data_IF_598301906207
#
_entry.id   IF_598301906207
#
_cell.length_a   1.000
_cell.length_b   1.000
_cell.length_c   1.000
_cell.angle_alpha   90.00
_cell.angle_beta   90.00
_cell.angle_gamma   90.00
#
_symmetry.space_group_name_H-M   'P 1'
#
loop_
_entity.id
_entity.type
_entity.pdbx_description
1 polymer ?
#
# COMPACT_ATOMS: atom_id res chain seq x y z
N UNK A 1 11.37 -9.60 14.47
CA UNK A 1 9.93 -9.09 13.85
C UNK A 1 9.88 -7.87 13.79
N UNK A 2 9.53 -6.70 13.09
CA UNK A 2 9.34 -5.47 13.32
C UNK A 2 7.93 -5.46 13.74
N UNK A 3 7.62 -4.42 14.66
CA UNK A 3 6.42 -3.88 15.13
C UNK A 3 5.34 -3.37 14.29
N UNK A 4 6.03 -3.40 13.18
CA UNK A 4 5.11 -2.85 11.76
C UNK A 4 4.49 -4.01 11.06
N UNK A 5 3.08 -3.70 11.69
CA UNK A 5 1.85 -5.05 11.31
C UNK A 5 1.59 -4.71 10.28
N UNK A 6 1.41 -3.71 9.11
CA UNK A 6 0.83 -3.61 7.86
C UNK A 6 2.72 -4.05 6.46
N UNK A 7 3.41 -4.30 7.36
CA UNK A 7 5.23 -4.13 6.57
C UNK A 7 5.05 -5.72 7.00
N UNK A 8 4.58 -6.79 7.97
CA UNK A 8 4.59 -8.29 8.40
C UNK A 8 3.79 -8.62 7.45
N UNK A 9 2.04 -8.19 7.59
CA UNK A 9 1.44 -8.69 6.52
C UNK A 9 1.94 -8.44 4.87
N UNK A 10 2.27 -7.69 4.60
CA UNK A 10 2.47 -7.57 2.88
C UNK A 10 3.42 -8.41 2.71
N UNK A 11 4.68 -8.82 3.84
CA UNK A 11 5.74 -10.09 3.43
C UNK A 11 5.00 -11.15 3.72
N UNK A 12 4.14 -11.33 4.20
CA UNK A 12 3.41 -12.87 4.27
C UNK A 12 2.45 -12.82 2.74
N UNK A 13 1.56 -12.15 2.52
CA UNK A 13 0.85 -12.07 1.85
C UNK A 13 1.98 -12.44 0.07
N UNK A 14 2.96 -11.15 0.21
CA UNK A 14 3.70 -11.78 -1.05
C UNK A 14 4.18 -13.10 -1.53
N UNK A 15 4.80 -13.34 0.07
CA UNK A 15 5.59 -14.65 -0.26
C UNK A 15 4.37 -15.90 -0.22
N UNK A 16 3.27 -15.87 0.10
CA UNK A 16 2.12 -16.49 -0.01
C UNK A 16 1.46 -16.62 -1.51
N UNK A 17 1.50 -14.91 -2.15
CA UNK A 17 0.88 -14.71 -3.31
C UNK A 17 2.10 -15.69 -4.39
N UNK A 18 3.61 -15.35 -4.06
CA UNK A 18 4.41 -15.71 -5.20
C UNK A 18 4.06 -17.73 -5.26
N UNK A 19 4.03 -18.46 -3.80
CA UNK A 19 3.90 -19.85 -3.75
C UNK A 19 2.89 -19.52 -4.26
N UNK A 20 1.45 -20.03 -4.04
CA UNK A 20 -0.02 -19.32 -5.20
C UNK A 20 0.46 -19.79 -6.65
N UNK A 21 0.45 -18.86 -7.05
CA UNK A 21 1.13 -18.59 -8.39
C UNK A 21 2.33 -19.18 -8.93
N UNK A 22 3.19 -20.09 -8.16
CA UNK A 22 4.25 -20.93 -8.65
C UNK A 22 3.95 -22.01 -9.02
N UNK A 23 3.09 -22.90 -7.66
CA UNK A 23 2.02 -23.90 -7.73
C UNK A 23 1.61 -24.41 -8.44
N UNK A 24 1.52 -25.44 -9.17
CA UNK A 24 0.57 -25.92 -10.57
C UNK A 24 -0.67 -26.48 -9.78
N UNK A 25 -0.36 -27.59 -8.68
CA UNK A 25 -0.99 -28.43 -8.12
C UNK A 25 -1.94 -28.09 -7.02
N UNK A 26 -3.26 -28.33 -7.32
CA UNK A 26 -4.30 -27.32 -5.96
C UNK A 26 -4.35 -27.78 -4.92
N UNK A 27 -3.82 -29.04 -4.18
CA UNK A 27 -3.45 -29.47 -3.13
C UNK A 27 -2.60 -28.70 -2.39
N UNK A 28 -1.06 -28.25 -3.50
CA UNK A 28 -0.15 -27.75 -2.24
C UNK A 28 -0.50 -26.14 -2.32
N UNK A 29 -1.30 -25.47 -2.99
CA UNK A 29 -1.90 -23.92 -2.95
C UNK A 29 -3.24 -23.93 -1.50
N UNK A 30 -3.46 -25.04 -1.39
CA UNK A 30 -4.70 -25.06 -0.11
C UNK A 30 -3.85 -24.99 1.45
N UNK A 31 -2.17 -25.79 0.71
CA UNK A 31 -1.59 -26.23 1.82
C UNK A 31 -1.10 -25.14 2.24
N UNK A 32 -0.53 -24.38 0.99
CA UNK A 32 0.11 -23.09 1.20
C UNK A 32 -0.75 -21.37 2.04
N UNK A 33 -1.94 -21.99 1.63
CA UNK A 33 -3.15 -20.62 2.66
C UNK A 33 -2.75 -21.34 3.92
N UNK A 34 -2.93 -22.19 4.27
CA UNK A 34 -2.85 -23.08 5.59
C UNK A 34 -2.11 -22.59 6.21
N UNK A 35 -0.89 -22.89 5.61
CA UNK A 35 0.37 -22.90 6.28
C UNK A 35 0.74 -20.50 6.27
N UNK A 36 0.00 -20.11 5.60
CA UNK A 36 0.22 -18.49 5.51
C UNK A 36 -1.05 -18.22 6.78
N UNK A 37 -2.13 -18.65 6.82
CA UNK A 37 -3.26 -18.44 7.99
C UNK A 37 -2.32 -18.96 8.77
N UNK A 38 -1.27 -19.95 9.47
CA UNK A 38 -0.96 -20.21 10.98
C UNK A 38 0.20 -19.36 11.08
N UNK A 39 0.93 -19.02 10.01
CA UNK A 39 1.96 -18.10 10.43
C UNK A 39 1.64 -16.69 11.08
N UNK A 40 0.16 -16.06 10.38
CA UNK A 40 -0.55 -14.91 11.08
C UNK A 40 -0.93 -15.12 12.49
N UNK A 41 -1.26 -16.24 12.71
CA UNK A 41 -1.86 -16.77 13.79
C UNK A 41 -0.70 -16.25 15.16
N UNK A 42 0.18 -17.64 14.81
CA UNK A 42 1.19 -17.63 15.67
C UNK A 42 1.86 -16.43 15.63
N UNK A 43 2.15 -15.61 14.89
CA UNK A 43 2.69 -13.71 14.40
C UNK A 43 1.49 -12.85 15.85
N UNK A 44 0.58 -13.17 15.34
CA UNK A 44 -0.47 -12.42 16.45
C UNK A 44 -0.27 -12.91 18.12
N UNK A 45 -0.24 -14.32 18.15
CA UNK A 45 -0.12 -14.72 19.70
C UNK A 45 1.12 -14.81 19.73
N UNK A 46 2.11 -14.74 19.69
CA UNK A 46 3.41 -14.74 19.87
C UNK A 46 3.88 -13.13 20.53
N UNK A 47 3.11 -11.80 19.67
CA UNK A 47 3.18 -10.81 19.80
C UNK A 47 2.69 -10.18 21.27
N UNK A 48 2.42 -9.95 22.06
CA UNK A 48 1.59 -9.22 23.12
C UNK A 48 0.64 -8.06 22.69
N UNK A 49 1.36 -7.13 22.43
CA UNK A 49 1.20 -5.93 21.71
C UNK A 49 0.73 -5.94 20.70
N UNK A 50 0.69 -7.12 19.88
CA UNK A 50 0.24 -7.19 18.08
C UNK A 50 -1.23 -7.83 18.46
N UNK A 51 -1.51 -8.36 19.70
CA UNK A 51 -2.83 -9.41 19.95
C UNK A 51 -3.52 -8.23 20.86
N UNK A 52 -3.01 -7.49 21.35
CA UNK A 52 -3.79 -5.94 21.83
C UNK A 52 -4.19 -5.06 21.14
N UNK A 53 -3.43 -4.67 19.62
CA UNK A 53 -4.00 -4.14 19.06
C UNK A 53 -4.93 -4.32 18.27
N UNK A 54 -5.11 -5.84 17.64
CA UNK A 54 -5.99 -6.42 16.64
C UNK A 54 -7.71 -6.65 17.59
N UNK A 55 -7.56 -7.08 18.58
CA UNK A 55 -8.42 -6.68 20.10
C UNK A 55 -8.79 -5.36 19.84
N UNK A 56 -8.43 -4.50 19.89
CA UNK A 56 -9.04 -3.02 20.27
C UNK A 56 -9.34 -2.96 18.34
N UNK A 57 -9.11 -3.57 17.20
CA UNK A 57 -9.89 -3.05 16.25
C UNK A 57 -10.97 -4.40 16.33
N UNK A 58 -11.21 -5.60 17.08
CA UNK A 58 -12.28 -6.21 17.02
C UNK A 58 -13.40 -5.87 17.88
N UNK A 59 -12.85 -5.41 19.14
CA UNK A 59 -13.69 -4.23 20.10
C UNK A 59 -14.18 -2.97 20.30
N UNK A 60 -13.93 -2.49 19.11
CA UNK A 60 -14.16 -1.23 19.14
C UNK A 60 -15.47 -1.19 18.10
N UNK A 61 -16.83 -0.59 18.79
CA UNK A 61 -17.19 -0.02 18.00
C UNK A 61 -17.13 1.32 16.89
N UNK A 62 -16.29 1.62 17.09
CA UNK A 62 -15.15 3.05 16.37
C UNK A 62 -15.20 2.54 15.03
N UNK A 63 -15.78 3.69 14.34
CA UNK A 63 -15.65 3.45 13.03
C UNK A 63 -14.24 3.96 12.79
N UNK A 64 -13.70 3.43 11.50
CA UNK A 64 -11.98 3.64 11.02
C UNK A 64 -12.03 4.94 10.64
N UNK A 65 -12.75 5.93 10.33
CA UNK A 65 -12.53 7.13 11.05
C UNK A 65 -12.27 8.03 12.07
N UNK A 66 -12.82 7.61 12.91
CA UNK A 66 -12.32 7.80 14.55
C UNK A 66 -11.30 7.27 15.04
N UNK A 67 -10.38 6.67 14.24
CA UNK A 67 -8.71 6.55 14.44
C UNK A 67 -8.31 7.63 13.78
N UNK A 68 -6.91 7.66 15.27
CA UNK A 68 -5.75 8.24 14.47
C UNK A 68 -5.69 8.20 12.39
N UNK A 69 -5.41 7.02 11.86
CA UNK A 69 -5.06 6.61 10.81
C UNK A 69 -6.74 7.60 9.74
N UNK A 70 -7.95 7.44 10.36
CA UNK A 70 -8.60 8.12 10.08
C UNK A 70 -8.98 9.54 9.64
N UNK A 71 -8.44 9.93 11.00
CA UNK A 71 -8.21 11.46 10.73
C UNK A 71 -7.19 11.92 9.92
N UNK A 72 -5.84 11.30 9.55
CA UNK A 72 -4.98 11.48 9.01
C UNK A 72 -5.42 11.27 6.92
N UNK A 73 -6.53 10.64 6.91
CA UNK A 73 -7.05 10.32 6.18
C UNK A 73 -7.99 11.40 5.69
N UNK A 74 -8.94 11.80 6.46
CA UNK A 74 -9.58 12.80 6.11
C UNK A 74 -9.32 14.45 6.29
N UNK A 75 -8.55 14.11 6.80
CA UNK A 75 -7.08 15.34 6.34
C UNK A 75 -6.16 15.51 5.36
N UNK A 76 -5.72 14.14 4.70
CA UNK A 76 -5.55 14.89 3.35
C UNK A 76 -6.92 14.99 2.53
N UNK A 77 -7.99 14.57 2.52
CA UNK A 77 -9.14 14.59 1.82
C UNK A 77 -9.63 16.47 1.45
N UNK A 78 -9.93 16.54 3.00
CA UNK A 78 -9.92 18.22 3.25
C UNK A 78 -9.20 19.08 2.51
N UNK A 79 -7.62 18.51 2.82
CA UNK A 79 -6.79 19.79 1.99
C UNK A 79 -7.27 19.48 0.08
N UNK A 80 -6.84 18.35 -0.25
CA UNK A 80 -7.55 17.92 -1.81
C UNK A 80 -8.50 19.10 -2.32
N UNK A 81 -9.91 18.65 -1.35
CA UNK A 81 -11.05 19.78 -1.68
C UNK A 81 -10.57 20.91 -1.64
N UNK A 82 -9.29 21.43 -0.63
CA UNK A 82 -9.24 22.93 -0.98
C UNK A 82 -8.47 23.25 -1.81
N UNK A 83 -7.74 22.57 -2.63
CA UNK A 83 -6.47 22.65 -3.85
C UNK A 83 -6.61 21.54 -4.96
N UNK A 84 -7.86 21.14 -5.38
CA UNK A 84 -7.85 20.02 -5.59
C UNK A 84 -7.32 19.76 -7.47
N UNK A 85 -6.84 20.65 -8.43
CA UNK A 85 -6.44 20.09 -9.26
C UNK A 85 -4.81 20.10 -9.29
N UNK A 86 -3.73 20.35 -8.60
CA UNK A 86 -2.61 20.81 -7.96
C UNK A 86 -2.18 20.70 -6.80
N UNK A 87 -3.09 20.47 -5.97
CA UNK A 87 -2.76 19.87 -4.49
C UNK A 87 -2.21 21.80 -3.85
N UNK A 88 -2.04 20.88 -2.53
CA UNK A 88 -1.26 22.31 -1.72
C UNK A 88 0.19 22.53 -1.92
N UNK A 89 0.58 21.49 -2.31
CA UNK A 89 2.15 21.32 -3.09
C UNK A 89 3.02 20.34 -2.47
N UNK A 90 4.52 20.08 -2.56
CA UNK A 90 4.96 18.41 -2.28
C UNK A 90 5.16 18.85 -0.63
N UNK A 91 5.31 17.85 0.03
CA UNK A 91 5.59 17.79 1.41
C UNK A 91 4.85 18.33 2.45
N UNK A 92 3.59 19.39 2.03
CA UNK A 92 3.30 20.23 2.46
C UNK A 92 2.29 19.45 3.59
N UNK A 93 1.75 18.87 3.85
CA UNK A 93 0.65 17.91 4.81
C UNK A 93 0.93 18.11 6.12
N UNK A 94 2.55 18.44 6.09
CA UNK A 94 2.73 18.63 7.77
C UNK A 94 2.28 20.01 8.48
N UNK A 95 2.44 20.83 7.58
CA UNK A 95 1.59 22.54 7.85
C UNK A 95 0.33 22.87 7.07
N UNK A 96 -0.32 22.10 6.45
CA UNK A 96 -1.65 22.34 6.11
C UNK A 96 -2.37 21.38 7.37
N UNK A 97 -1.79 20.27 8.23
CA UNK A 97 -2.86 19.72 8.82
C UNK A 97 -3.32 20.40 10.29
N UNK A 98 -2.61 21.50 10.44
CA UNK A 98 -2.42 22.36 11.93
C UNK A 98 -3.57 23.72 10.91
N UNK A 99 -3.66 23.67 9.90
CA UNK A 99 -4.76 25.16 9.40
C UNK A 99 -6.17 25.14 10.14
N UNK A 100 -6.57 26.39 10.47
CA UNK A 100 -7.69 26.65 11.23
C UNK A 100 -9.03 25.61 10.59
N UNK A 101 -9.25 25.63 9.15
CA UNK A 101 -10.04 24.89 8.51
C UNK A 101 -10.54 23.45 8.56
N UNK A 102 -9.28 22.63 9.11
CA UNK A 102 -8.94 21.40 9.56
C UNK A 102 -9.21 21.13 11.16
N UNK A 103 -9.51 22.04 11.85
CA UNK A 103 -10.26 22.03 13.28
C UNK A 103 -11.46 20.91 13.11
N UNK A 104 -12.69 21.02 11.98
CA UNK A 104 -13.74 20.68 13.08
C UNK A 104 -13.68 18.96 11.44
N UNK A 105 -12.64 18.45 11.41
CA UNK A 105 -12.82 17.01 10.38
C UNK A 105 -13.88 16.37 11.49
N UNK A 106 -14.57 15.35 10.80
CA UNK A 106 -15.64 14.62 11.17
C UNK A 106 -14.62 13.34 11.58
N UNK A 107 -14.17 13.31 12.19
CA UNK A 107 -13.37 12.09 13.56
C UNK A 107 -13.25 12.79 15.11
N UNK A 108 -13.84 11.98 15.80
CA UNK A 108 -13.61 11.60 17.46
C UNK A 108 -11.67 12.41 17.34
N UNK A 109 -10.79 11.61 16.51
CA UNK A 109 -9.66 11.28 16.52
C UNK A 109 -8.82 12.64 15.59
N UNK A 110 -9.84 14.19 15.88
CA UNK A 110 -9.49 15.29 15.32
C UNK A 110 -8.16 15.96 16.13
N UNK A 111 -7.86 15.60 16.88
CA UNK A 111 -6.39 16.21 17.81
C UNK A 111 -5.83 15.30 17.09
N UNK A 112 -5.64 14.47 16.78
CA UNK A 112 -4.42 13.38 15.97
C UNK A 112 -4.54 13.75 14.24
N UNK A 113 -5.31 14.66 13.91
CA UNK A 113 -4.69 14.83 12.40
C UNK A 113 -3.28 15.10 11.68
N UNK A 114 -2.59 15.51 12.83
CA UNK A 114 -1.14 16.28 12.46
C UNK A 114 -0.22 14.95 12.33
N UNK A 115 0.75 14.85 11.12
CA UNK A 115 1.72 14.51 11.34
C UNK A 115 2.48 14.54 10.07
N UNK A 116 3.71 13.74 9.99
CA UNK A 116 4.63 14.43 8.60
C UNK A 116 4.19 13.99 7.59
N UNK A 117 3.17 13.26 7.47
CA UNK A 117 2.04 12.66 6.21
C UNK A 117 1.02 11.80 6.83
N UNK A 118 0.48 11.78 5.59
CA UNK A 118 -0.94 11.04 5.99
C UNK A 118 -1.05 9.35 6.16
N UNK A 119 0.07 8.81 5.98
CA UNK A 119 0.52 7.51 6.08
C UNK A 119 -0.14 6.36 4.68
N UNK A 120 -0.98 7.04 4.11
CA UNK A 120 -0.72 6.70 2.98
C UNK A 120 -0.54 7.66 1.42
N UNK A 121 0.12 6.76 1.04
CA UNK A 121 1.09 7.78 -0.09
C UNK A 121 -0.07 8.32 -1.21
N UNK A 122 -1.09 7.07 -1.34
CA UNK A 122 -2.01 7.41 -2.60
C UNK A 122 -2.47 9.13 -2.13
N UNK A 123 -3.30 9.09 -0.76
CA UNK A 123 -3.51 10.55 -0.14
C UNK A 123 -2.59 11.40 0.04
N UNK A 124 -1.49 10.85 0.27
CA UNK A 124 -0.34 11.86 0.13
C UNK A 124 -0.42 12.58 -1.14
N UNK A 125 0.05 11.66 -2.63
CA UNK A 125 0.08 12.11 -3.78
C UNK A 125 -1.30 13.63 -4.27
N UNK A 126 -2.28 12.52 -3.71
CA UNK A 126 -3.66 13.23 -4.13
C UNK A 126 -3.78 14.97 -3.23
N UNK A 127 -3.57 14.77 -1.82
CA UNK A 127 -3.41 16.09 -1.16
C UNK A 127 -1.89 17.18 -1.45
N UNK A 128 -1.14 16.59 -2.03
CA UNK A 128 -0.10 17.33 -2.32
C UNK A 128 0.14 17.52 -3.35
N UNK A 129 -0.26 16.98 -4.60
CA UNK A 129 0.06 17.16 -6.29
C UNK A 129 -1.95 17.58 -6.77
N UNK A 130 -2.47 16.89 -6.34
CA UNK A 130 -3.91 16.97 -6.81
C UNK A 130 -4.24 16.04 -7.88
N UNK A 131 -5.69 16.22 -8.31
CA UNK A 131 -6.14 15.86 -9.28
C UNK A 131 -5.44 15.15 -10.60
N UNK A 132 -4.19 15.87 -11.00
CA UNK A 132 -3.21 16.20 -11.99
C UNK A 132 -1.98 14.71 -11.33
N UNK A 133 -1.56 15.19 -10.49
CA UNK A 133 -0.39 14.03 -9.78
C UNK A 133 -0.77 13.31 -9.71
N UNK A 134 -1.80 12.54 -8.90
CA UNK A 134 -2.58 11.02 -8.88
C UNK A 134 -3.02 10.42 -10.18
N UNK A 135 -3.56 11.69 -10.94
CA UNK A 135 -4.10 10.73 -12.47
C UNK A 135 -3.08 10.55 -13.46
N UNK A 136 -1.56 11.00 -12.83
CA UNK A 136 -0.47 10.79 -13.53
C UNK A 136 0.09 9.70 -13.34
N UNK A 137 0.14 9.34 -11.95
CA UNK A 137 0.97 8.73 -10.90
C UNK A 137 -0.08 7.20 -11.67
N UNK A 138 -1.21 7.71 -11.71
CA UNK A 138 -2.31 5.78 -11.73
C UNK A 138 -2.41 5.38 -13.10
N UNK A 139 -2.52 6.44 -13.86
CA UNK A 139 -2.10 6.18 -15.34
C UNK A 139 -0.79 5.58 -15.50
N UNK A 140 0.41 6.09 -14.64
CA UNK A 140 1.99 5.17 -15.68
C UNK A 140 1.41 3.69 -14.64
N UNK A 141 0.83 3.45 -13.59
CA UNK A 141 0.40 1.99 -12.67
C UNK A 141 -0.40 1.38 -13.70
N UNK A 142 -1.24 1.88 -13.98
CA UNK A 142 -2.16 1.21 -15.29
C UNK A 142 -1.53 0.61 -16.43
N UNK A 143 -0.62 1.51 -17.04
CA UNK A 143 -0.20 0.90 -18.04
C UNK A 143 1.35 -0.27 -17.86
N UNK A 144 1.84 -0.16 -16.83
CA UNK A 144 2.64 -1.32 -15.81
C UNK A 144 1.41 -2.51 -15.75
N UNK A 145 0.41 -2.45 -15.15
CA UNK A 145 -0.38 -3.36 -14.75
C UNK A 145 -0.96 -3.95 -15.91
N UNK A 146 -1.62 -3.32 -17.07
CA UNK A 146 -1.44 -3.62 -18.54
C UNK A 146 -0.54 -4.70 -18.92
N UNK A 147 0.74 -4.52 -19.14
CA UNK A 147 1.83 -5.40 -19.43
C UNK A 147 1.48 -6.63 -18.68
N UNK A 148 1.60 -6.67 -17.18
CA UNK A 148 1.72 -7.98 -16.24
C UNK A 148 0.77 -8.66 -16.82
N UNK A 149 -0.61 -8.05 -16.94
CA UNK A 149 -1.99 -8.93 -17.06
C UNK A 149 -1.52 -8.88 -18.80
N UNK A 150 -1.40 -8.58 -19.80
CA UNK A 150 -0.94 -9.08 -20.89
C UNK A 150 0.13 -10.52 -20.87
N UNK A 151 1.22 -10.25 -20.11
CA UNK A 151 1.93 -11.83 -20.61
C UNK A 151 1.28 -12.66 -19.49
N UNK A 152 0.41 -12.77 -18.34
CA UNK A 152 0.00 -13.35 -17.53
C UNK A 152 -1.15 -13.88 -18.69
N UNK A 153 -2.22 -13.80 -19.19
CA UNK A 153 -2.88 -13.73 -20.13
C UNK A 153 -2.25 -14.80 -21.29
N UNK A 154 -0.88 -14.73 -21.77
CA UNK A 154 -0.43 -15.59 -22.75
C UNK A 154 0.42 -16.80 -21.77
N UNK A 155 -0.47 -16.87 -20.27
CA UNK A 155 0.25 -18.22 -19.93
C UNK A 155 1.52 -18.63 -19.58
N UNK A 156 2.02 -17.82 -19.99
CA UNK A 156 3.94 -17.73 -19.60
C UNK A 156 3.76 -17.52 -17.91
N UNK A 157 4.51 -19.18 -17.82
CA UNK A 157 4.57 -19.11 -16.07
C UNK A 157 6.16 -19.03 -15.91
N UNK A 158 6.98 -17.40 -16.30
CA UNK A 158 7.99 -17.05 -16.11
C UNK A 158 7.68 -16.74 -14.83
N UNK A 159 9.32 -16.86 -13.32
CA UNK A 159 9.28 -16.51 -12.20
C UNK A 159 9.73 -14.88 -12.27
N UNK A 160 9.96 -14.32 -13.52
CA UNK A 160 9.93 -13.03 -13.46
C UNK A 160 8.56 -12.22 -13.34
N UNK A 161 7.65 -13.05 -14.13
CA UNK A 161 6.51 -12.34 -14.35
C UNK A 161 5.68 -12.74 -12.90
N UNK A 162 5.90 -13.85 -12.10
CA UNK A 162 5.37 -13.99 -11.22
C UNK A 162 5.97 -13.07 -10.18
N UNK A 163 7.05 -13.26 -10.09
CA UNK A 163 7.91 -11.90 -9.46
C UNK A 163 7.37 -10.61 -9.56
N UNK A 164 7.18 -9.79 -10.92
CA UNK A 164 6.59 -8.83 -11.20
C UNK A 164 5.33 -8.52 -10.36
N UNK A 165 4.55 -9.75 -10.76
CA UNK A 165 2.65 -9.84 -10.13
C UNK A 165 2.92 -9.35 -8.24
N UNK A 166 3.67 -10.18 -7.72
CA UNK A 166 3.67 -10.19 -6.41
C UNK A 166 4.65 -8.84 -6.11
N UNK A 167 5.83 -8.34 -6.24
CA UNK A 167 5.98 -6.71 -6.10
C UNK A 167 5.02 -5.74 -6.70
N UNK A 168 4.47 -6.03 -7.65
CA UNK A 168 3.33 -4.96 -7.56
C UNK A 168 1.90 -4.84 -6.46
N UNK A 169 1.86 -6.26 -6.35
CA UNK A 169 0.80 -6.24 -5.26
C UNK A 169 1.37 -5.73 -3.73
N UNK A 170 2.27 -5.95 -3.39
CA UNK A 170 3.33 -5.71 -2.31
C UNK A 170 3.28 -4.29 -2.27
N UNK A 171 3.65 -3.78 -3.01
CA UNK A 171 4.44 -2.00 -3.05
C UNK A 171 2.66 -1.14 -3.12
N UNK A 172 2.08 -1.71 -4.53
CA UNK A 172 1.26 -0.99 -4.89
C UNK A 172 -0.54 -0.89 -4.11
N UNK A 173 -0.44 -1.71 -3.32
CA UNK A 173 -1.29 -2.09 -2.39
C UNK A 173 -2.14 -0.61 -1.74
N UNK A 174 -3.11 -0.48 -2.48
CA UNK A 174 -4.04 1.22 -2.10
C UNK A 174 -4.15 0.93 -0.20
N UNK A 175 -5.03 -0.19 0.11
CA UNK A 175 -5.07 0.00 1.64
C UNK A 175 -4.22 -0.25 2.32
N UNK A 176 -2.85 -0.67 2.00
CA UNK A 176 -1.57 -0.63 3.15
C UNK A 176 -0.81 0.85 3.84
N UNK A 177 -0.59 0.90 5.37
CA UNK A 177 0.24 2.11 5.74
C UNK A 177 1.20 2.26 5.02
N UNK A 178 1.29 3.23 4.93
CA UNK A 178 2.97 3.77 3.95
C UNK A 178 3.33 4.90 4.71
N UNK A 179 4.91 4.99 4.72
CA UNK A 179 5.96 6.15 4.83
C UNK A 179 5.74 6.97 3.47
N UNK A 180 5.85 8.25 3.83
CA UNK A 180 6.24 9.11 2.60
C UNK A 180 6.66 9.03 1.24
N UNK A 181 5.50 9.45 0.25
CA UNK A 181 6.70 8.78 -0.91
C UNK A 181 7.21 9.69 -1.41
N UNK A 182 7.57 11.25 -1.30
CA UNK A 182 8.67 11.88 -1.12
C UNK A 182 9.36 12.36 -0.55
N UNK A 183 9.73 11.04 0.50
CA UNK A 183 10.69 11.17 1.39
C UNK A 183 11.92 10.19 0.64
N UNK A 184 13.11 10.71 0.73
CA UNK A 184 14.17 10.22 0.20
C UNK A 184 13.99 8.60 0.42
N UNK A 185 14.36 8.13 1.63
CA UNK A 185 14.66 6.65 1.91
C UNK A 185 13.14 5.69 1.38
N UNK A 186 11.82 6.38 1.59
CA UNK A 186 10.69 5.67 1.34
C UNK A 186 10.64 5.76 -0.51
N UNK A 187 11.00 6.18 -0.84
CA UNK A 187 10.69 6.56 -2.47
C UNK A 187 11.84 5.79 -3.38
N UNK A 188 12.95 5.24 -2.64
CA UNK A 188 13.83 4.42 -2.71
C UNK A 188 13.39 3.04 -2.78
N UNK A 189 12.30 2.46 -2.25
CA UNK A 189 12.07 1.28 -2.18
C UNK A 189 10.76 1.15 -3.13
N UNK A 190 10.18 2.45 -3.77
CA UNK A 190 8.90 2.53 -4.85
C UNK A 190 9.77 2.17 -5.87
N UNK A 191 10.46 3.27 -6.35
CA UNK A 191 11.26 3.20 -7.27
C UNK A 191 12.32 2.05 -7.94
N UNK A 192 13.00 1.46 -6.93
CA UNK A 192 13.68 0.26 -7.19
C UNK A 192 12.67 -1.03 -7.51
N UNK A 193 11.64 -0.85 -6.36
CA UNK A 193 10.35 -1.70 -6.99
C UNK A 193 9.68 -2.03 -8.07
N UNK A 194 9.39 -0.46 -8.92
CA UNK A 194 9.10 -0.37 -10.20
C UNK A 194 10.46 -0.48 -11.31
N UNK A 195 11.61 -0.62 -11.00
CA UNK A 195 12.73 -0.71 -11.89
C UNK A 195 12.63 -2.34 -12.11
N UNK A 196 12.94 -3.16 -11.18
CA UNK A 196 12.75 -4.63 -10.95
C UNK A 196 11.36 -4.84 -12.22
N UNK A 197 10.31 -4.47 -11.67
CA UNK A 197 9.26 -4.71 -12.53
C UNK A 197 9.29 -4.48 -13.83
N UNK A 198 9.79 -3.71 -14.21
CA UNK A 198 9.85 -2.99 -15.89
C UNK A 198 11.26 -3.91 -16.24
N UNK A 199 11.85 -4.15 -15.77
CA UNK A 199 12.93 -4.97 -16.00
C UNK A 199 12.68 -6.01 -16.38
N UNK A 200 11.93 -6.93 -15.30
CA UNK A 200 11.86 -8.42 -15.44
C UNK A 200 10.30 -8.45 -16.81
N UNK A 201 9.93 -7.01 -17.25
CA UNK A 201 8.63 -7.66 -18.03
C UNK A 201 9.42 -7.39 -19.70
N UNK A 202 10.71 -6.35 -19.71
CA UNK A 202 11.22 -6.44 -20.91
C UNK A 202 12.16 -7.40 -20.62
N UNK A 203 12.54 -8.23 -19.95
CA UNK A 203 13.17 -9.35 -20.16
C UNK A 203 12.76 -10.89 -21.05
N UNK A 204 11.16 -10.75 -20.30
CA UNK A 204 10.07 -11.70 -21.31
C UNK A 204 10.13 -11.18 -21.89
N UNK A 205 9.35 -10.05 -22.71
CA UNK A 205 9.80 -9.62 -23.91
C UNK A 205 10.39 -10.10 -25.11
N UNK A 206 11.82 -9.88 -24.50
CA UNK A 206 12.76 -10.28 -24.97
C UNK A 206 12.97 -11.66 -25.52
N UNK A 207 12.91 -12.64 -24.49
CA UNK A 207 13.06 -14.09 -24.37
C UNK A 207 11.72 -14.24 -25.65
N UNK A 208 10.54 -13.76 -25.48
CA UNK A 208 9.84 -14.37 -26.60
C UNK A 208 10.12 -13.37 -28.41
N UNK A 209 10.88 -12.77 -28.52
CA UNK A 209 11.53 -12.71 -29.67
C UNK A 209 12.88 -13.67 -30.22
#
# INVERSE_FOLDING_TARGET
>A
LTKERSASLMTIFGGFLYIFLRIDKFKYKIISLFLAALLIIISISTVPDTFKRFKFIYNSEQNLLDTQWGAHFLTSYEIFKKNPIIGSGIRTYRFECSKDYLKNINSKAAELRCSTHPHNFYLEILSDTGILGIGFFLFFLLQVLKKIIFFYKQKITDNNLIISICLFSVFFWPLKTTGSIFSSWNSYFYILSLIVILYQINFIKLKLR
#
